data_IF_073748928486
#
_entry.id   IF_073748928486
#
_cell.length_a   1.000
_cell.length_b   1.000
_cell.length_c   1.000
_cell.angle_alpha   90.00
_cell.angle_beta   90.00
_cell.angle_gamma   90.00
#
_symmetry.space_group_name_H-M   'P 1'
#
loop_
_entity.id
_entity.type
_entity.pdbx_description
1 polymer ?
#
# COMPACT_ATOMS: atom_id res chain seq x y z
N UNK A 1 -10.33 -23.46 -55.40
CA UNK A 1 -10.22 -24.23 -54.12
C UNK A 1 -8.89 -23.80 -53.52
N UNK A 2 -8.49 -22.44 -53.83
CA UNK A 2 -7.09 -21.79 -53.20
C UNK A 2 -7.67 -20.63 -51.78
N UNK A 3 -8.87 -20.03 -52.08
CA UNK A 3 -9.05 -18.81 -51.49
C UNK A 3 -9.69 -18.75 -50.20
N UNK A 4 -10.17 -20.37 -49.56
CA UNK A 4 -10.87 -20.55 -48.29
C UNK A 4 -9.97 -20.66 -47.06
N UNK A 5 -9.11 -21.50 -47.61
CA UNK A 5 -8.05 -22.41 -46.29
C UNK A 5 -7.10 -20.65 -45.73
N UNK A 6 -7.26 -19.72 -46.39
CA UNK A 6 -6.60 -18.50 -45.30
C UNK A 6 -7.86 -17.75 -44.32
N UNK A 7 -8.67 -17.93 -44.89
CA UNK A 7 -9.21 -16.87 -43.75
C UNK A 7 -9.58 -17.54 -42.51
N UNK A 8 -9.79 -18.72 -42.51
CA UNK A 8 -9.93 -19.46 -41.26
C UNK A 8 -8.40 -19.82 -40.29
N UNK A 9 -7.19 -19.48 -40.81
CA UNK A 9 -5.67 -19.18 -40.28
C UNK A 9 -5.65 -17.44 -39.48
N UNK A 10 -6.59 -16.48 -40.16
CA UNK A 10 -6.33 -15.28 -39.71
C UNK A 10 -7.22 -15.05 -38.59
N UNK A 11 -8.39 -15.47 -38.82
CA UNK A 11 -9.56 -15.59 -37.31
C UNK A 11 -8.91 -16.62 -36.03
N UNK A 12 -8.50 -17.56 -36.24
CA UNK A 12 -7.85 -18.16 -35.04
C UNK A 12 -6.64 -17.53 -34.33
N UNK A 13 -5.67 -16.70 -35.09
CA UNK A 13 -4.82 -16.14 -34.34
C UNK A 13 -5.63 -15.11 -33.40
N UNK A 14 -6.79 -14.35 -33.81
CA UNK A 14 -7.36 -13.04 -33.47
C UNK A 14 -7.54 -13.55 -32.20
N UNK A 15 -8.77 -14.60 -31.91
CA UNK A 15 -9.26 -15.10 -30.78
C UNK A 15 -8.29 -15.73 -29.33
N UNK A 16 -7.18 -16.15 -29.91
CA UNK A 16 -6.12 -16.65 -28.70
C UNK A 16 -5.07 -15.23 -27.51
N UNK A 17 -5.28 -14.26 -28.65
CA UNK A 17 -4.89 -13.20 -27.75
C UNK A 17 -5.82 -12.03 -26.73
N UNK A 18 -6.80 -12.71 -26.63
CA UNK A 18 -7.97 -11.81 -26.10
C UNK A 18 -7.94 -12.28 -24.42
N UNK A 19 -6.99 -13.46 -23.56
CA UNK A 19 -7.10 -14.15 -22.68
C UNK A 19 -5.60 -13.65 -21.95
N UNK A 20 -5.16 -13.40 -22.50
CA UNK A 20 -3.40 -12.05 -22.10
C UNK A 20 -3.78 -10.56 -21.61
N UNK A 21 -5.01 -10.19 -21.17
CA UNK A 21 -5.47 -9.17 -20.48
C UNK A 21 -6.31 -9.11 -18.84
N UNK A 22 -5.91 -10.42 -18.40
CA UNK A 22 -6.34 -10.72 -17.46
C UNK A 22 -5.67 -10.36 -16.37
N UNK A 23 -4.67 -8.83 -16.46
CA UNK A 23 -3.84 -8.93 -15.71
C UNK A 23 -4.60 -8.25 -14.27
N UNK A 24 -4.75 -9.38 -13.31
CA UNK A 24 -5.36 -9.15 -12.38
C UNK A 24 -4.43 -8.50 -11.17
N UNK A 25 -4.74 -7.61 -10.54
CA UNK A 25 -4.02 -6.71 -9.13
C UNK A 25 -2.58 -7.83 -8.64
N UNK A 26 -1.70 -7.20 -8.58
CA UNK A 26 -0.46 -7.80 -9.03
C UNK A 26 0.47 -7.30 -7.15
N UNK A 27 -0.08 -7.99 -6.36
CA UNK A 27 0.33 -7.82 -5.18
C UNK A 27 -0.16 -9.43 -4.41
N UNK A 28 0.97 -10.38 -3.65
CA UNK A 28 0.61 -11.39 -2.81
C UNK A 28 1.14 -10.59 -1.92
N UNK A 29 0.70 -11.55 -0.59
CA UNK A 29 0.79 -11.14 0.78
C UNK A 29 2.78 -11.08 0.92
N UNK A 30 3.14 -12.04 0.23
CA UNK A 30 4.49 -11.92 0.82
C UNK A 30 5.18 -10.90 -0.33
N UNK A 31 4.71 -10.16 -0.70
CA UNK A 31 5.34 -9.33 -1.65
C UNK A 31 5.76 -8.21 -0.58
N UNK A 32 5.00 -7.88 -0.21
CA UNK A 32 4.68 -7.06 1.45
C UNK A 32 5.96 -7.21 2.89
N UNK A 33 4.86 -8.81 2.79
CA UNK A 33 5.63 -9.70 4.10
C UNK A 33 6.99 -10.86 3.54
N UNK A 34 7.97 -10.86 4.52
CA UNK A 34 9.36 -11.42 4.02
C UNK A 34 8.90 -12.15 5.66
N UNK A 35 9.27 -13.73 5.91
CA UNK A 35 9.62 -14.31 7.04
C UNK A 35 10.66 -14.73 6.73
N UNK A 36 11.53 -14.62 5.89
CA UNK A 36 12.97 -14.88 6.06
C UNK A 36 13.95 -13.58 5.94
N UNK A 37 13.41 -12.65 5.36
CA UNK A 37 14.30 -10.98 5.04
C UNK A 37 13.26 -9.70 5.25
N UNK A 38 12.52 -10.19 7.03
CA UNK A 38 12.41 -8.97 7.26
C UNK A 38 13.31 -7.83 7.53
N UNK A 39 12.91 -6.76 7.46
CA UNK A 39 13.77 -5.41 7.40
C UNK A 39 12.48 -4.40 8.13
N UNK A 40 11.39 -4.57 8.30
CA UNK A 40 10.81 -3.68 9.45
C UNK A 40 9.65 -4.69 10.25
N UNK A 41 8.80 -3.81 10.78
CA UNK A 41 8.12 -4.42 12.13
C UNK A 41 7.05 -5.30 10.80
N UNK A 42 6.57 -5.92 12.04
CA UNK A 42 5.16 -7.21 11.29
C UNK A 42 5.67 -7.74 10.33
N UNK A 43 7.26 -8.21 10.08
CA UNK A 43 7.35 -8.81 9.07
C UNK A 43 7.97 -8.20 7.76
N UNK A 44 7.83 -7.11 7.39
CA UNK A 44 7.78 -6.51 6.20
C UNK A 44 9.38 -6.53 5.89
N UNK A 45 9.04 -6.37 4.16
CA UNK A 45 10.41 -7.07 3.76
C UNK A 45 11.19 -5.91 3.27
N UNK A 46 10.86 -4.50 3.57
CA UNK A 46 11.53 -3.08 3.57
C UNK A 46 11.53 -2.29 4.32
N UNK A 47 12.42 -1.62 5.02
CA UNK A 47 12.61 -0.86 5.89
C UNK A 47 11.79 -0.02 5.52
N UNK A 48 11.27 1.36 6.88
CA UNK A 48 10.43 2.63 6.44
C UNK A 48 11.50 3.45 6.02
N UNK A 49 11.09 4.02 4.86
CA UNK A 49 11.61 5.67 4.64
C UNK A 49 11.27 6.68 5.08
N UNK A 50 12.09 7.25 5.97
CA UNK A 50 11.31 8.58 6.90
C UNK A 50 11.93 9.97 5.86
N UNK A 51 13.45 9.81 5.10
CA UNK A 51 14.10 10.58 4.30
C UNK A 51 13.53 11.68 3.74
N UNK A 52 12.38 11.40 3.11
CA UNK A 52 11.61 12.22 2.15
C UNK A 52 10.83 12.47 3.20
N UNK A 53 10.47 13.82 2.28
CA UNK A 53 9.62 15.08 2.91
C UNK A 53 8.28 14.77 2.78
N UNK A 54 7.61 15.18 3.57
CA UNK A 54 5.97 15.24 3.42
C UNK A 54 5.68 16.17 2.03
N UNK A 55 4.45 16.63 1.63
CA UNK A 55 3.71 17.27 1.17
C UNK A 55 4.04 19.04 1.30
N UNK A 56 4.40 19.24 2.64
CA UNK A 56 4.09 20.56 3.49
C UNK A 56 6.01 20.90 3.88
N UNK A 57 6.82 19.86 3.77
CA UNK A 57 8.43 20.02 4.02
C UNK A 57 8.45 20.02 5.49
N UNK A 58 7.78 19.01 5.95
CA UNK A 58 8.07 18.16 6.97
C UNK A 58 9.12 16.53 6.93
N UNK A 59 9.30 16.38 8.18
CA UNK A 59 10.06 14.81 7.98
C UNK A 59 8.96 13.54 8.59
N UNK A 60 9.00 12.70 7.35
CA UNK A 60 8.00 11.57 8.42
C UNK A 60 8.16 11.15 9.42
N UNK A 61 7.05 10.48 10.36
CA UNK A 61 7.68 9.78 11.39
C UNK A 61 7.80 8.34 10.76
N UNK A 62 8.94 7.42 11.09
CA UNK A 62 9.59 5.91 10.70
C UNK A 62 8.02 4.91 11.12
N UNK A 63 7.51 5.83 12.10
CA UNK A 63 6.17 5.07 12.82
C UNK A 63 4.87 5.25 11.61
N UNK A 64 5.21 5.96 11.15
CA UNK A 64 3.65 6.25 10.12
C UNK A 64 3.54 5.21 8.96
N UNK A 65 2.58 4.71 8.74
CA UNK A 65 2.56 3.73 7.77
C UNK A 65 3.02 4.66 6.14
N UNK A 66 3.01 5.49 6.05
CA UNK A 66 3.16 6.21 4.69
C UNK A 66 5.38 6.22 4.72
N UNK A 67 6.06 5.93 6.10
CA UNK A 67 7.06 5.93 5.75
C UNK A 67 7.58 4.35 5.36
N UNK A 68 6.40 3.62 5.49
CA UNK A 68 6.58 1.82 5.36
C UNK A 68 6.51 1.58 3.72
N UNK A 69 5.10 2.52 2.91
CA UNK A 69 5.10 2.73 1.35
C UNK A 69 6.06 3.30 0.98
N UNK A 70 6.69 4.60 1.15
CA UNK A 70 8.13 4.87 0.50
C UNK A 70 9.28 3.82 0.27
N UNK A 71 8.98 2.97 1.47
CA UNK A 71 10.22 1.91 1.84
C UNK A 71 10.21 1.30 0.52
N UNK A 72 9.10 1.02 -0.44
CA UNK A 72 8.18 0.15 -1.90
C UNK A 72 8.86 1.50 -2.64
N UNK A 73 7.72 2.61 -2.26
CA UNK A 73 7.18 3.47 -3.33
C UNK A 73 8.43 4.54 -3.64
N UNK A 74 10.11 4.68 -3.56
CA UNK A 74 10.89 5.32 -3.88
C UNK A 74 11.70 5.25 -4.82
N UNK A 75 12.25 5.98 -5.12
CA UNK A 75 13.20 6.59 -6.32
C UNK A 75 14.79 5.63 -6.58
N UNK A 76 15.27 4.85 -5.30
CA UNK A 76 16.19 3.93 -5.12
C UNK A 76 16.20 2.48 -4.90
N UNK A 77 15.17 2.11 -4.87
CA UNK A 77 14.30 1.01 -4.50
C UNK A 77 12.85 0.13 -4.28
N UNK A 78 12.78 -0.92 -4.97
CA UNK A 78 11.40 -0.87 -4.72
C UNK A 78 10.56 -0.60 -6.06
N UNK A 79 9.28 -0.73 -5.97
CA UNK A 79 8.27 -0.46 -7.30
C UNK A 79 8.03 0.62 -7.81
N UNK A 80 7.06 1.13 -8.50
CA UNK A 80 6.66 2.48 -9.01
C UNK A 80 6.90 3.53 -8.13
N UNK A 81 7.35 4.27 -8.33
CA UNK A 81 7.73 5.66 -6.99
C UNK A 81 6.86 6.78 -6.94
N UNK A 82 6.43 6.82 -5.89
CA UNK A 82 5.59 8.29 -5.32
C UNK A 82 6.57 9.41 -5.29
N UNK A 83 5.81 10.31 -5.87
CA UNK A 83 6.31 11.45 -5.56
C UNK A 83 5.33 12.78 -4.59
N UNK A 84 5.81 12.58 -3.31
CA UNK A 84 4.69 13.42 -2.56
C UNK A 84 4.73 14.51 -2.93
N UNK A 85 5.49 15.58 -3.62
CA UNK A 85 5.38 16.62 -3.74
C UNK A 85 4.16 16.73 -5.18
N UNK A 86 3.95 15.85 -5.58
CA UNK A 86 3.29 16.09 -6.79
C UNK A 86 1.96 14.89 -6.43
N UNK A 87 1.74 14.49 -5.21
CA UNK A 87 0.66 14.19 -5.08
C UNK A 87 -0.61 14.37 -3.75
N UNK A 88 -1.48 14.13 -3.64
CA UNK A 88 -2.38 14.32 -2.30
C UNK A 88 -1.27 14.13 -1.19
N UNK A 89 -1.67 15.52 -0.55
CA UNK A 89 -0.78 15.56 0.65
C UNK A 89 -1.10 14.25 1.61
N UNK A 90 -0.21 13.43 2.49
CA UNK A 90 -0.05 12.24 3.09
C UNK A 90 0.76 12.57 4.21
N UNK A 91 0.56 12.08 5.62
CA UNK A 91 1.28 12.41 6.51
C UNK A 91 0.67 13.46 7.54
N UNK A 92 -0.41 14.27 6.97
CA UNK A 92 -1.18 15.69 7.87
C UNK A 92 -2.20 15.32 8.23
N UNK A 93 -2.36 16.48 9.27
CA UNK A 93 -3.95 16.15 9.77
C UNK A 93 -4.73 17.32 8.78
N UNK A 94 -5.86 17.20 8.29
CA UNK A 94 -6.37 17.81 7.31
C UNK A 94 -7.31 19.19 8.23
N UNK A 95 -6.68 20.24 8.04
CA UNK A 95 -7.30 21.44 8.55
C UNK A 95 -8.23 22.35 7.97
N UNK A 96 -8.53 22.22 6.20
CA UNK A 96 -9.28 23.18 5.36
C UNK A 96 -10.59 22.28 5.09
N UNK A 97 -10.25 20.81 5.41
CA UNK A 97 -11.20 20.02 4.74
C UNK A 97 -11.78 18.82 5.77
N UNK A 98 -13.49 18.60 5.75
CA UNK A 98 -13.95 17.58 6.68
C UNK A 98 -14.07 16.53 5.71
N UNK A 99 -12.99 15.70 6.77
CA UNK A 99 -12.25 14.60 5.67
C UNK A 99 -13.32 13.26 7.03
N UNK A 100 -13.92 12.29 6.56
CA UNK A 100 -14.45 11.80 7.31
C UNK A 100 -13.38 10.29 8.35
N UNK A 101 -13.69 10.24 9.35
CA UNK A 101 -12.58 10.03 10.23
C UNK A 101 -12.82 8.41 9.92
N UNK A 102 -12.93 7.75 9.25
CA UNK A 102 -13.23 6.27 8.95
C UNK A 102 -11.76 6.06 7.45
N UNK A 103 -10.98 7.42 6.86
CA UNK A 103 -10.33 7.56 6.37
C UNK A 103 -9.29 8.07 7.12
N UNK A 104 -8.81 8.62 7.85
CA UNK A 104 -8.11 8.75 8.76
C UNK A 104 -7.77 7.72 9.85
N UNK A 105 -5.91 8.03 9.82
CA UNK A 105 -5.28 7.28 10.77
C UNK A 105 -4.43 8.41 11.79
N UNK A 106 -5.35 7.63 13.36
CA UNK A 106 -4.96 8.57 14.70
C UNK A 106 -5.14 10.23 13.83
N UNK A 107 -6.27 10.87 13.47
CA UNK A 107 -6.44 12.48 13.06
C UNK A 107 -5.98 12.91 11.93
N UNK A 108 -4.86 11.78 11.14
CA UNK A 108 -4.09 12.34 9.95
C UNK A 108 -4.36 11.27 8.45
N UNK A 109 -4.64 12.45 7.68
CA UNK A 109 -4.67 11.82 6.03
C UNK A 109 -3.13 11.12 5.82
N UNK A 110 -3.34 9.91 5.54
CA UNK A 110 -2.25 8.95 5.21
C UNK A 110 -2.02 8.00 3.69
N UNK A 111 -1.48 7.53 3.31
CA UNK A 111 -1.46 6.30 1.92
C UNK A 111 -2.29 5.40 2.24
N UNK A 112 -3.11 5.10 2.96
CA UNK A 112 -4.26 3.90 3.48
C UNK A 112 -5.43 4.56 3.68
N UNK A 113 -5.54 6.07 3.80
CA UNK A 113 -6.62 7.17 3.46
C UNK A 113 -7.59 6.84 2.38
N UNK A 114 -6.82 6.36 1.58
CA UNK A 114 -7.20 6.28 0.14
C UNK A 114 -6.85 4.92 -0.86
N UNK A 115 -6.09 4.76 -0.24
CA UNK A 115 -5.54 3.34 -0.90
C UNK A 115 -5.36 1.77 0.06
N UNK A 116 -6.02 0.87 -0.03
CA UNK A 116 -5.83 -0.34 0.99
C UNK A 116 -5.50 -1.55 0.38
N UNK A 117 -4.10 -1.78 0.27
CA UNK A 117 -3.91 -3.04 -0.71
C UNK A 117 -4.56 -4.32 0.07
N UNK A 118 -5.67 -4.39 1.42
CA UNK A 118 -5.51 -5.60 2.08
C UNK A 118 -6.70 -6.24 1.99
N UNK A 119 -7.38 -7.83 2.26
CA UNK A 119 -6.45 -8.21 1.87
C UNK A 119 -5.81 -8.68 0.96
N UNK A 120 -6.29 -7.93 0.08
CA UNK A 120 -5.69 -8.29 -1.68
C UNK A 120 -7.32 -6.91 -2.71
N UNK A 121 -7.21 -5.77 -2.16
CA UNK A 121 -7.83 -5.53 -2.54
C UNK A 121 -8.18 -5.14 -4.01
N UNK A 122 -9.19 -5.52 -4.56
CA UNK A 122 -9.00 -5.51 -6.15
C UNK A 122 -10.05 -3.96 -7.05
N UNK A 123 -10.32 -2.99 -5.59
CA UNK A 123 -10.55 -1.55 -6.23
C UNK A 123 -9.36 -1.08 -7.53
N UNK A 124 -9.91 -0.18 -8.28
CA UNK A 124 -9.08 0.60 -9.13
C UNK A 124 -7.75 0.87 -8.52
N UNK A 125 -6.51 0.18 -8.63
CA UNK A 125 -5.36 0.68 -7.40
C UNK A 125 -5.61 0.69 -6.24
N UNK A 126 -5.49 -0.34 -5.75
CA UNK A 126 -6.27 -0.51 -4.44
C UNK A 126 -6.96 0.61 -3.82
N UNK A 127 -7.66 1.16 -4.62
CA UNK A 127 -8.81 2.57 -3.65
C UNK A 127 -9.33 2.07 -2.41
N UNK A 128 -9.67 2.53 -1.56
CA UNK A 128 -10.74 2.38 -0.28
C UNK A 128 -12.10 2.57 -0.95
N UNK A 129 -12.48 3.22 -1.91
CA UNK A 129 -13.81 3.35 -2.77
C UNK A 129 -13.79 2.68 -4.24
N UNK A 130 -14.79 1.88 -4.48
CA UNK A 130 -14.53 1.11 -6.11
C UNK A 130 -14.79 2.32 -7.01
N UNK A 131 -13.94 2.63 -7.65
CA UNK A 131 -14.21 3.72 -9.07
C UNK A 131 -14.36 3.11 -10.46
N UNK A 132 -14.90 1.72 -10.36
CA UNK A 132 -15.58 0.95 -11.59
C UNK A 132 -14.13 1.70 -12.70
N UNK A 133 -13.34 0.79 -12.18
CA UNK A 133 -11.47 0.77 -12.72
C UNK A 133 -11.18 1.97 -13.48
N UNK A 134 -11.78 3.52 -12.63
CA UNK A 134 -11.63 4.78 -12.46
C UNK A 134 -12.79 5.10 -13.36
N UNK A 135 -13.61 4.77 -13.77
CA UNK A 135 -14.49 5.57 -14.33
C UNK A 135 -15.96 6.53 -13.47
N UNK A 136 -15.58 6.17 -12.28
CA UNK A 136 -16.26 7.03 -11.30
C UNK A 136 -15.63 7.49 -10.29
N UNK A 137 -14.16 8.14 -10.23
CA UNK A 137 -13.15 8.75 -9.86
C UNK A 137 -13.97 9.92 -8.74
N UNK A 138 -15.11 10.56 -9.77
CA UNK A 138 -15.68 11.56 -9.23
C UNK A 138 -16.04 11.30 -7.58
N UNK A 139 -16.76 9.87 -7.31
CA UNK A 139 -17.29 9.42 -6.47
C UNK A 139 -16.26 9.19 -5.33
N UNK A 140 -15.50 8.59 -5.65
CA UNK A 140 -14.10 8.85 -4.49
C UNK A 140 -13.50 10.19 -3.91
N UNK A 141 -13.42 11.11 -5.22
CA UNK A 141 -13.17 12.57 -4.67
C UNK A 141 -14.25 13.60 -3.54
N UNK A 142 -15.44 12.77 -3.83
CA UNK A 142 -16.54 13.44 -3.68
C UNK A 142 -16.64 12.79 -1.78
N UNK A 143 -15.62 11.70 -1.46
CA UNK A 143 -15.90 11.17 -0.54
C UNK A 143 -15.29 12.83 0.84
N UNK A 144 -14.25 13.32 0.15
CA UNK A 144 -13.46 14.94 0.81
C UNK A 144 -13.53 15.92 0.58
N UNK A 145 -13.83 15.62 -0.67
CA UNK A 145 -13.85 16.99 -2.10
C UNK A 145 -15.88 17.28 -1.98
N UNK A 146 -16.32 17.50 -0.98
CA UNK A 146 -18.15 17.70 -0.89
C UNK A 146 -18.57 19.04 -2.26
N UNK A 147 -17.55 20.19 -1.39
CA UNK A 147 -18.23 21.37 -2.39
C UNK A 147 -17.49 21.75 -4.00
N UNK A 148 -16.44 20.17 -3.71
CA UNK A 148 -16.42 20.55 -5.26
C UNK A 148 -17.06 19.36 -6.54
N UNK A 149 -18.08 18.92 -5.87
CA UNK A 149 -18.56 17.82 -6.52
C UNK A 149 -20.41 18.34 -7.22
N UNK A 150 -20.56 17.60 -7.81
CA UNK A 150 -22.36 17.97 -8.30
C UNK A 150 -23.07 17.19 -7.15
N UNK A 151 -24.24 17.90 -7.19
CA UNK A 151 -25.08 16.91 -6.41
C UNK A 151 -25.32 15.38 -6.32
N UNK A 152 -25.46 15.23 -7.79
CA UNK A 152 -25.72 13.49 -8.20
C UNK A 152 -24.28 12.88 -8.08
N UNK A 153 -22.95 13.11 -7.82
CA UNK A 153 -21.46 12.72 -7.80
C UNK A 153 -21.61 12.60 -5.82
N UNK A 154 -22.35 14.01 -5.57
CA UNK A 154 -21.95 13.93 -3.79
C UNK A 154 -23.38 12.72 -3.12
N UNK A 155 -24.27 12.52 -4.05
CA UNK A 155 -24.93 11.38 -3.52
C UNK A 155 -24.82 10.37 -3.70
N UNK A 156 -23.95 9.98 -4.65
CA UNK A 156 -23.03 8.65 -4.94
C UNK A 156 -22.40 8.71 -3.95
N UNK A 157 -21.39 9.63 -3.63
CA UNK A 157 -20.21 9.31 -2.73
C UNK A 157 -20.73 8.98 -1.09
N UNK A 158 -21.92 9.92 -0.76
CA UNK A 158 -22.13 9.90 0.35
C UNK A 158 -22.81 7.99 0.81
N UNK A 159 -22.88 7.55 -0.45
CA UNK A 159 -23.34 5.81 0.00
C UNK A 159 -22.18 4.44 -0.31
N UNK A 160 -21.54 5.10 -1.26
CA UNK A 160 -20.50 4.28 -1.52
C UNK A 160 -19.40 3.77 -0.58
N UNK A 161 -19.54 2.35 -0.70
CA UNK A 161 -18.73 1.92 0.33
C UNK A 161 -17.13 2.12 0.49
N UNK A 162 -16.41 2.39 1.58
CA UNK A 162 -15.30 2.47 1.89
C UNK A 162 -14.67 1.11 2.47
N UNK A 163 -14.31 -0.09 1.80
CA UNK A 163 -13.24 -0.73 2.35
C UNK A 163 -11.92 -0.26 2.60
N UNK A 164 -11.58 0.17 3.90
CA UNK A 164 -10.68 -0.17 4.78
C UNK A 164 -10.30 -1.11 6.00
N UNK A 165 -9.32 -1.50 5.97
CA UNK A 165 -8.71 -2.19 7.48
C UNK A 165 -9.20 -1.33 8.37
N UNK A 166 -10.16 -2.19 9.49
CA UNK A 166 -10.56 -1.48 10.50
C UNK A 166 -9.22 -0.65 11.50
N UNK A 167 -9.26 0.20 11.46
CA UNK A 167 -7.71 1.18 12.05
C UNK A 167 -7.34 0.14 13.30
N UNK A 168 -6.56 -0.56 13.18
CA UNK A 168 -5.30 -1.40 14.33
C UNK A 168 -6.03 -0.62 15.67
N UNK A 169 -6.95 -1.37 15.82
CA UNK A 169 -7.85 -0.72 16.82
C UNK A 169 -6.88 -0.71 18.53
N UNK A 170 -6.68 0.71 19.06
CA UNK A 170 -6.82 1.36 20.47
C UNK A 170 -5.77 0.17 21.17
N UNK A 171 -4.70 -0.67 20.85
CA UNK A 171 -4.07 -1.72 21.69
C UNK A 171 -3.25 -0.70 21.90
N UNK A 172 -2.77 0.26 22.59
CA UNK A 172 -1.78 0.49 23.55
C UNK A 172 -0.96 -0.59 23.23
N UNK A 173 0.36 -0.18 22.80
CA UNK A 173 1.56 -1.29 22.46
C UNK A 173 1.49 -1.62 24.03
N UNK A 174 1.12 -3.27 24.27
CA UNK A 174 1.63 -3.69 25.73
C UNK A 174 3.33 -3.69 25.31
N UNK A 175 3.63 -2.95 26.01
CA UNK A 175 5.23 -2.78 26.61
C UNK A 175 6.03 -4.10 25.85
N UNK A 176 6.57 -4.66 25.29
CA UNK A 176 7.66 -5.40 24.85
C UNK A 176 7.51 -6.57 26.11
N UNK A 177 6.72 -7.39 26.10
CA UNK A 177 7.50 -8.55 27.22
C UNK A 177 8.71 -8.91 27.96
N UNK A 178 9.21 -8.42 27.96
CA UNK A 178 10.70 -8.79 28.68
C UNK A 178 10.92 -10.36 28.18
N UNK A 179 11.80 -10.45 27.74
CA UNK A 179 12.23 -12.24 27.32
C UNK A 179 11.92 -12.38 28.79
N UNK A 180 11.73 -13.43 29.50
CA UNK A 180 11.96 -14.00 30.71
C UNK A 180 13.58 -14.63 30.82
N UNK A 181 14.04 -14.03 31.81
CA UNK A 181 15.73 -14.29 31.69
C UNK A 181 16.39 -15.29 30.29
N UNK A 182 17.33 -14.71 29.54
CA UNK A 182 18.06 -15.62 29.09
C UNK A 182 18.93 -14.51 30.25
N UNK A 183 19.72 -15.61 30.99
CA UNK A 183 20.81 -15.38 31.34
C UNK A 183 22.12 -15.46 30.73
N UNK A 184 22.38 -14.41 31.10
CA UNK A 184 23.45 -13.84 30.19
C UNK A 184 25.18 -14.40 30.39
N UNK A 185 25.17 -15.39 29.24
CA UNK A 185 26.50 -16.23 29.68
C UNK A 185 27.86 -14.81 28.79
N UNK A 186 28.45 -14.55 29.48
CA UNK A 186 29.49 -13.99 28.85
C UNK A 186 30.02 -14.21 27.59
N UNK A 187 30.52 -13.58 26.61
CA UNK A 187 31.26 -14.24 25.04
C UNK A 187 32.87 -14.86 25.82
N UNK A 188 32.69 -15.81 25.52
CA UNK A 188 33.96 -16.96 25.72
C UNK A 188 35.06 -16.83 25.26
N UNK A 189 36.02 -16.88 25.49
CA UNK A 189 37.07 -16.35 24.78
C UNK A 189 37.51 -17.06 23.35
N UNK A 190 37.76 -16.91 22.15
CA UNK A 190 38.30 -17.43 20.70
C UNK A 190 39.14 -19.05 21.36
N UNK A 191 38.50 -19.84 20.69
CA UNK A 191 39.49 -20.91 21.31
C UNK A 191 40.55 -20.75 19.85
N UNK A 192 41.71 -21.67 20.63
CA UNK A 192 42.67 -21.68 19.41
C UNK A 192 42.32 -23.06 18.45
N UNK A 193 42.92 -22.97 17.40
CA UNK A 193 42.59 -23.94 16.26
C UNK A 193 43.57 -25.17 16.60
N UNK A 194 42.78 -26.32 16.44
CA UNK A 194 43.70 -27.56 16.47
C UNK A 194 44.72 -27.93 15.68
N UNK A 195 46.20 -28.44 16.05
CA UNK A 195 47.26 -28.77 15.77
C UNK A 195 46.93 -29.69 14.57
N UNK A 196 46.83 -29.92 13.18
CA UNK A 196 47.02 -30.95 12.47
C UNK A 196 48.23 -31.78 12.88
N UNK A 197 48.02 -33.87 13.03
CA UNK A 197 49.40 -34.38 13.32
C UNK A 197 49.21 -34.84 11.69
#
# INVERSE_FOLDING_TARGET
MKRTAAALFALGAILCASSALAVGHDVDCKDCHSVHGAKGSFIFGVAPLAEQSTAYGGKMDPAQVDALCLGCHNEKSGITPIMLKNSHPTGVTPKKLKVPEEVLRKGMLTCVGCHDPHPANQNYKYLIVNTNNGKDMGIFCGKCHQAQSDPATLAKAGKAPVKTDAPASSATPTAPSTPAGAGGQAPGKPGTPPKSN
#
